data_IF_175840817241
#
_entry.id   IF_175840817241
#
_cell.length_a   1.000
_cell.length_b   1.000
_cell.length_c   1.000
_cell.angle_alpha   90.00
_cell.angle_beta   90.00
_cell.angle_gamma   90.00
#
_symmetry.space_group_name_H-M   'P 1'
#
loop_
_entity.id
_entity.type
_entity.pdbx_description
1 polymer ?
#
# COMPACT_ATOMS: atom_id res chain seq x y z
N UNK A 1 11.18 10.23 -28.84
CA UNK A 1 10.63 10.46 -27.40
C UNK A 1 11.08 9.17 -26.56
N UNK A 2 11.82 10.26 -25.75
CA UNK A 2 12.01 9.10 -24.48
C UNK A 2 10.56 8.69 -23.48
N UNK A 3 10.57 7.92 -23.53
CA UNK A 3 9.39 7.34 -22.58
C UNK A 3 10.11 6.92 -21.34
N UNK A 4 9.76 8.12 -20.07
CA UNK A 4 10.73 7.96 -18.82
C UNK A 4 9.53 8.15 -17.86
N UNK A 5 9.28 7.48 -16.81
CA UNK A 5 8.29 8.41 -15.86
C UNK A 5 9.86 8.29 -14.75
N UNK A 6 9.77 9.56 -14.18
CA UNK A 6 10.20 10.44 -13.45
C UNK A 6 10.29 10.83 -12.20
N UNK A 7 11.08 10.48 -11.26
CA UNK A 7 10.18 11.29 -9.73
C UNK A 7 11.68 12.07 -9.14
N UNK A 8 11.39 13.34 -8.46
CA UNK A 8 12.01 13.68 -7.56
C UNK A 8 11.53 14.46 -6.01
N UNK A 9 12.88 14.86 -4.99
CA UNK A 9 11.61 15.06 -3.40
C UNK A 9 12.50 16.21 -3.27
N UNK A 10 11.96 17.19 -2.78
CA UNK A 10 13.22 18.44 -2.36
C UNK A 10 11.81 18.66 -0.97
N UNK A 11 12.66 19.51 0.04
CA UNK A 11 11.99 19.92 1.16
C UNK A 11 11.26 21.60 0.57
N UNK A 12 12.00 21.98 -0.58
CA UNK A 12 11.68 23.59 -0.99
C UNK A 12 9.47 23.49 -1.24
N UNK A 13 9.56 21.76 -1.25
CA UNK A 13 8.03 21.50 -2.54
C UNK A 13 7.40 21.20 -1.71
N UNK A 14 7.14 21.24 0.00
CA UNK A 14 7.03 20.40 0.56
C UNK A 14 5.26 21.84 1.31
N UNK A 15 4.20 21.72 1.23
CA UNK A 15 2.91 22.23 1.74
C UNK A 15 3.62 22.61 3.02
N UNK A 16 3.08 23.76 3.02
CA UNK A 16 3.27 24.60 4.56
C UNK A 16 2.10 24.06 5.75
N UNK A 17 0.90 23.69 4.95
CA UNK A 17 -0.62 22.87 5.59
C UNK A 17 -0.90 22.44 4.71
N UNK A 18 -1.93 21.18 4.60
CA UNK A 18 -2.74 20.64 4.10
C UNK A 18 -4.26 20.64 4.73
N UNK A 19 -5.50 20.50 3.96
CA UNK A 19 -6.63 20.56 4.00
C UNK A 19 -7.00 19.04 3.32
N UNK A 20 -7.56 18.35 4.61
CA UNK A 20 -7.69 17.03 4.03
C UNK A 20 -9.52 16.83 3.97
N UNK A 21 -10.46 17.17 2.91
CA UNK A 21 -11.47 17.29 2.95
C UNK A 21 -12.19 15.48 1.87
N UNK A 22 -12.77 14.80 2.62
CA UNK A 22 -12.85 13.83 1.99
C UNK A 22 -14.06 14.13 0.78
N UNK A 23 -14.93 15.23 0.94
CA UNK A 23 -16.16 15.30 0.27
C UNK A 23 -15.53 15.84 -1.31
N UNK A 24 -14.25 15.72 -1.57
CA UNK A 24 -13.41 16.32 -2.77
C UNK A 24 -13.10 15.13 -3.48
N UNK A 25 -13.27 13.97 -3.01
CA UNK A 25 -12.96 12.80 -3.51
C UNK A 25 -14.41 12.28 -4.25
N UNK A 26 -15.20 12.57 -3.86
CA UNK A 26 -16.88 12.06 -4.04
C UNK A 26 -16.61 11.88 -6.22
N UNK A 27 -16.14 12.69 -6.27
CA UNK A 27 -16.15 13.31 -7.99
C UNK A 27 -15.42 12.40 -8.80
N UNK A 28 -14.23 11.40 -7.73
CA UNK A 28 -13.55 10.67 -8.35
C UNK A 28 -14.12 9.49 -9.22
N UNK A 29 -13.78 9.00 -10.42
CA UNK A 29 -14.42 8.23 -11.24
C UNK A 29 -13.62 6.51 -10.30
N UNK A 30 -14.62 5.54 -10.64
CA UNK A 30 -14.56 4.19 -9.94
C UNK A 30 -13.08 3.55 -10.12
N UNK A 31 -12.65 3.69 -11.39
CA UNK A 31 -11.19 3.28 -11.62
C UNK A 31 -10.34 4.02 -10.71
N UNK A 32 -10.45 5.23 -10.20
CA UNK A 32 -9.20 5.84 -9.83
C UNK A 32 -9.25 6.23 -7.80
N UNK A 33 -10.87 5.51 -7.94
CA UNK A 33 -11.10 5.24 -6.14
C UNK A 33 -10.25 4.06 -5.98
N UNK A 34 -10.57 2.53 -6.95
CA UNK A 34 -9.67 1.55 -6.72
C UNK A 34 -8.40 1.65 -6.79
N UNK A 35 -7.83 2.62 -7.75
CA UNK A 35 -6.78 2.87 -7.82
C UNK A 35 -5.65 3.29 -6.81
N UNK A 36 -6.34 4.08 -5.87
CA UNK A 36 -6.11 5.26 -4.71
C UNK A 36 -6.11 4.18 -3.72
N UNK A 37 -7.10 2.58 -3.57
CA UNK A 37 -6.98 1.66 -2.37
C UNK A 37 -5.76 1.13 -2.49
N UNK A 38 -5.74 0.34 -3.20
CA UNK A 38 -4.30 -0.32 -4.19
C UNK A 38 -3.25 0.53 -3.81
N UNK A 39 -3.04 1.39 -4.18
CA UNK A 39 -1.73 2.70 -4.53
C UNK A 39 -1.05 2.78 -2.69
N UNK A 40 -2.17 3.18 -1.82
CA UNK A 40 -2.32 2.86 -0.66
C UNK A 40 -2.00 2.07 -0.27
N UNK A 41 -2.60 0.21 -0.18
CA UNK A 41 -2.31 -0.61 0.13
C UNK A 41 -0.54 -0.84 -0.12
N UNK A 42 -0.28 -0.91 -1.27
CA UNK A 42 0.90 -1.20 -0.89
C UNK A 42 2.19 0.13 -0.66
N UNK A 43 1.58 1.17 -0.85
CA UNK A 43 2.57 2.13 0.22
C UNK A 43 2.99 1.60 1.52
N UNK A 44 2.05 1.34 2.44
CA UNK A 44 2.13 0.49 3.56
C UNK A 44 3.02 -1.03 3.14
N UNK A 45 2.32 -1.36 2.37
CA UNK A 45 3.49 -2.89 2.28
C UNK A 45 4.67 -2.68 2.03
N UNK A 46 5.72 -1.91 1.36
CA UNK A 46 6.54 -1.86 0.86
C UNK A 46 7.48 -1.16 2.03
N UNK A 47 6.69 -0.85 3.09
CA UNK A 47 7.47 -0.19 4.62
C UNK A 47 7.46 -1.17 5.52
N UNK A 48 6.32 -2.19 5.55
CA UNK A 48 6.34 -3.01 6.47
C UNK A 48 7.01 -4.48 5.64
N UNK A 49 6.68 -5.09 5.01
CA UNK A 49 7.53 -6.23 4.35
C UNK A 49 9.08 -6.55 4.24
N UNK A 50 9.74 -5.82 5.04
CA UNK A 50 10.96 -5.96 5.24
C UNK A 50 11.42 -6.65 6.06
N UNK A 51 12.79 -6.81 6.54
CA UNK A 51 13.60 -7.44 7.41
C UNK A 51 12.94 -7.25 8.81
N UNK A 52 12.77 -8.62 9.80
CA UNK A 52 12.38 -7.19 11.40
C UNK A 52 13.32 -6.43 11.64
N UNK A 53 13.27 -5.28 12.43
CA UNK A 53 14.07 -4.73 13.53
C UNK A 53 13.67 -4.80 14.93
N UNK A 54 12.59 -5.20 15.12
CA UNK A 54 11.54 -5.02 16.39
C UNK A 54 11.47 -3.81 16.41
N UNK A 55 10.56 -3.20 15.22
CA UNK A 55 10.00 -1.66 15.58
C UNK A 55 8.31 -2.29 15.64
N UNK A 56 8.05 -2.35 16.57
CA UNK A 56 6.52 -2.39 17.17
C UNK A 56 5.49 -1.73 17.20
N UNK A 57 6.05 -0.11 17.36
CA UNK A 57 4.98 0.77 17.06
C UNK A 57 4.94 1.04 15.32
N UNK A 58 6.06 0.85 14.72
CA UNK A 58 5.86 1.42 13.01
C UNK A 58 5.05 0.19 12.71
N UNK A 59 4.94 -1.53 13.08
CA UNK A 59 4.05 -2.48 13.00
C UNK A 59 2.96 -2.70 12.94
N UNK A 60 2.73 -2.30 14.02
CA UNK A 60 1.09 -2.32 14.66
C UNK A 60 0.62 -0.77 13.99
N UNK A 61 1.04 0.51 13.56
CA UNK A 61 0.54 1.45 12.53
C UNK A 61 0.56 0.92 11.18
N UNK A 62 1.46 -0.18 10.98
CA UNK A 62 1.10 -0.28 9.45
C UNK A 62 0.32 -1.70 9.48
N UNK A 63 0.08 -2.44 10.28
CA UNK A 63 -1.23 -3.28 9.80
C UNK A 63 -2.31 -2.60 10.70
N UNK A 64 -2.65 -1.41 11.14
CA UNK A 64 -3.97 -0.99 11.68
C UNK A 64 -4.05 -0.01 10.31
N UNK A 65 -3.54 0.68 9.34
CA UNK A 65 -3.16 1.05 8.37
C UNK A 65 -4.01 -0.04 7.02
N UNK A 66 -2.94 -0.80 6.63
CA UNK A 66 -3.70 -2.08 6.07
C UNK A 66 -5.22 -2.61 6.46
N UNK A 67 -5.19 -3.04 7.73
CA UNK A 67 -6.98 -3.38 8.17
C UNK A 67 -7.86 -2.54 7.13
N UNK A 68 -7.91 -0.94 7.87
CA UNK A 68 -8.37 0.01 7.62
C UNK A 68 -8.70 0.13 5.97
N UNK A 69 -7.83 0.11 5.35
CA UNK A 69 -7.85 -0.04 3.77
C UNK A 69 -8.26 -1.01 3.28
N UNK A 70 -8.53 -2.05 3.73
CA UNK A 70 -8.73 -3.33 3.21
C UNK A 70 -10.28 -3.56 3.34
N UNK A 71 -10.56 -3.03 4.42
CA UNK A 71 -12.13 -3.22 5.25
C UNK A 71 -12.87 -1.67 4.43
N UNK A 72 -12.68 -0.95 4.02
CA UNK A 72 -12.52 0.25 3.48
C UNK A 72 -12.98 0.45 2.12
N UNK A 73 -12.10 -0.29 1.52
CA UNK A 73 -11.74 0.02 0.62
C UNK A 73 -12.51 -1.11 -0.36
N UNK A 74 -13.15 -2.38 0.55
CA UNK A 74 -14.25 -3.11 -0.53
C UNK A 74 -15.62 -2.59 0.07
N UNK A 75 -15.71 -1.33 0.49
CA UNK A 75 -17.23 -0.68 1.08
C UNK A 75 -16.98 0.61 0.03
N UNK A 76 -16.06 1.35 -0.21
CA UNK A 76 -16.38 2.52 -0.95
C UNK A 76 -16.50 2.39 -2.35
N UNK A 77 -16.85 1.26 -3.16
CA UNK A 77 -16.93 0.98 -4.67
C UNK A 77 -18.43 0.48 -4.45
N UNK A 78 -18.91 0.18 -3.27
CA UNK A 78 -20.67 0.05 -3.05
C UNK A 78 -21.20 1.00 -2.77
N UNK A 79 -20.60 2.12 -1.45
CA UNK A 79 -20.82 3.59 -1.09
C UNK A 79 -20.06 4.77 -1.42
N UNK A 80 -20.18 4.98 -2.73
CA UNK A 80 -18.86 5.83 -3.15
C UNK A 80 -18.82 7.51 -2.59
N UNK A 81 -19.90 7.53 -2.01
CA UNK A 81 -20.12 9.16 -1.65
C UNK A 81 -20.91 9.10 0.23
N UNK A 82 -20.06 7.67 1.31
CA UNK A 82 -20.30 7.36 2.16
C UNK A 82 -18.99 8.47 2.52
N UNK A 83 -19.33 9.37 3.82
CA UNK A 83 -18.07 10.20 4.10
C UNK A 83 -17.37 9.66 5.37
N UNK A 84 -17.54 8.91 5.99
CA UNK A 84 -16.78 8.04 6.87
C UNK A 84 -16.12 7.03 6.07
N UNK A 85 -16.24 6.50 5.35
CA UNK A 85 -16.07 5.78 4.59
C UNK A 85 -14.12 6.17 3.70
N UNK A 86 -14.72 7.61 3.07
CA UNK A 86 -13.94 8.40 2.29
C UNK A 86 -13.02 8.74 3.20
N UNK A 87 -13.67 9.25 4.45
CA UNK A 87 -12.57 9.78 5.74
C UNK A 87 -11.53 8.78 5.97
N UNK A 88 -11.96 7.79 6.42
CA UNK A 88 -10.91 6.85 6.43
C UNK A 88 -10.03 6.38 5.72
N UNK A 89 -10.44 6.44 4.29
CA UNK A 89 -9.54 6.18 3.40
C UNK A 89 -8.95 7.17 3.51
N UNK A 90 -8.95 8.15 2.92
CA UNK A 90 -8.22 9.73 3.56
C UNK A 90 -7.05 9.85 3.90
N UNK A 91 -7.45 9.23 5.25
CA UNK A 91 -6.70 9.55 6.67
C UNK A 91 -5.64 8.26 6.84
N UNK A 92 -6.04 7.52 5.89
CA UNK A 92 -5.21 6.13 5.98
C UNK A 92 -4.06 6.59 5.03
N UNK A 93 -5.02 6.58 3.55
CA UNK A 93 -3.48 6.93 2.62
C UNK A 93 -2.76 8.23 2.86
N UNK A 94 -2.92 9.32 3.61
CA UNK A 94 -2.40 10.08 4.42
C UNK A 94 -0.40 9.32 4.74
N UNK A 95 -1.22 8.84 6.21
CA UNK A 95 -0.45 8.17 7.26
C UNK A 95 0.47 6.57 5.94
N UNK A 96 -0.24 6.52 5.20
CA UNK A 96 0.54 5.35 4.23
C UNK A 96 2.29 6.02 4.01
N UNK A 97 1.50 7.14 3.39
CA UNK A 97 3.14 7.85 2.84
C UNK A 97 3.79 9.52 3.76
N UNK A 98 3.29 9.79 4.84
CA UNK A 98 3.85 10.93 5.56
C UNK A 98 5.29 10.62 6.65
N UNK A 99 5.68 9.64 6.05
CA UNK A 99 6.99 9.05 7.01
C UNK A 99 6.75 8.57 8.19
N UNK A 100 6.01 8.40 8.55
CA UNK A 100 5.69 8.03 9.99
C UNK A 100 5.82 6.81 10.15
N UNK A 101 5.29 5.50 9.45
CA UNK A 101 5.25 4.45 9.59
C UNK A 101 7.03 3.56 8.78
N UNK A 102 7.72 4.51 8.52
CA UNK A 102 9.07 4.20 7.92
C UNK A 102 9.88 4.70 8.73
N UNK A 103 9.31 5.60 10.18
CA UNK A 103 10.68 5.55 10.74
C UNK A 103 11.96 4.65 11.36
N UNK A 104 12.99 4.69 11.23
CA UNK A 104 13.79 3.75 12.19
C UNK A 104 13.68 2.30 11.53
N UNK A 105 13.20 2.25 10.60
CA UNK A 105 12.77 0.79 9.83
C UNK A 105 13.78 0.91 8.10
N UNK A 106 13.84 -0.55 7.74
CA UNK A 106 14.41 -0.41 6.29
C UNK A 106 13.45 -0.42 5.26
N UNK A 107 13.26 -0.29 4.42
CA UNK A 107 12.43 0.21 3.17
C UNK A 107 12.50 -0.23 2.12
N UNK A 108 11.61 -1.48 1.62
CA UNK A 108 11.45 -1.77 0.12
C UNK A 108 10.65 -1.29 -0.90
N UNK A 109 11.36 -0.11 -2.29
CA UNK A 109 10.47 0.44 -2.64
C UNK A 109 10.57 -0.75 -3.79
N UNK A 110 10.81 -1.80 -4.19
CA UNK A 110 11.39 -2.65 -5.43
C UNK A 110 9.56 -2.51 -6.46
N UNK A 111 8.54 -2.75 -6.11
CA UNK A 111 6.94 -2.94 -6.39
C UNK A 111 7.41 -1.07 -7.31
N UNK A 112 7.08 -0.11 -6.46
CA UNK A 112 7.23 1.31 -7.03
C UNK A 112 8.23 1.43 -8.39
N UNK A 113 9.23 0.80 -8.35
CA UNK A 113 10.54 1.12 -9.34
C UNK A 113 10.35 0.16 -10.26
N UNK A 114 9.83 -0.63 -10.57
CA UNK A 114 9.70 -1.59 -11.19
C UNK A 114 8.67 -0.92 -12.03
N UNK A 115 7.31 -0.65 -11.22
CA UNK A 115 6.21 -0.46 -11.63
C UNK A 115 6.21 1.08 -12.90
N UNK A 116 7.28 1.97 -12.65
CA UNK A 116 7.82 3.46 -13.75
C UNK A 116 7.99 2.85 -14.91
N UNK A 117 8.83 2.09 -15.39
CA UNK A 117 8.84 1.35 -16.51
C UNK A 117 7.85 0.75 -16.98
N UNK A 118 6.62 0.09 -16.22
CA UNK A 118 5.35 -0.10 -17.19
C UNK A 118 4.46 0.77 -17.40
N UNK A 119 4.23 1.61 -16.45
CA UNK A 119 3.72 2.86 -16.77
C UNK A 119 4.50 3.61 -17.92
N UNK A 120 5.72 3.93 -17.88
CA UNK A 120 6.52 4.75 -19.32
C UNK A 120 6.08 3.94 -20.24
N UNK A 121 6.59 2.20 -20.36
CA UNK A 121 6.17 1.92 -21.96
C UNK A 121 5.10 1.61 -22.42
N UNK A 122 3.64 1.46 -21.68
CA UNK A 122 2.30 0.64 -22.00
C UNK A 122 1.41 1.32 -21.10
N UNK A 123 1.57 3.05 -20.56
CA UNK A 123 0.98 3.89 -20.32
C UNK A 123 -0.26 3.38 -19.11
N UNK A 124 -0.38 2.19 -18.23
CA UNK A 124 -0.72 1.61 -17.25
C UNK A 124 -0.85 2.95 -16.05
N UNK A 125 -1.53 2.77 -15.72
CA UNK A 125 -2.13 3.73 -14.31
C UNK A 125 -0.91 3.19 -13.02
N UNK A 126 -0.70 4.29 -12.61
CA UNK A 126 0.63 3.82 -11.64
C UNK A 126 0.16 2.25 -10.46
N UNK A 127 -1.49 2.35 -9.55
CA UNK A 127 -1.43 1.59 -8.77
C UNK A 127 -1.75 0.09 -9.66
N UNK A 128 -2.27 0.09 -10.89
CA UNK A 128 -2.09 -0.92 -11.83
C UNK A 128 -1.06 -2.06 -11.90
N UNK A 129 0.32 -1.13 -12.41
CA UNK A 129 1.71 -1.71 -11.93
C UNK A 129 2.53 -1.81 -11.06
N UNK A 130 1.50 -1.21 -9.75
CA UNK A 130 2.46 -1.99 -8.97
C UNK A 130 0.95 -3.69 -8.38
N UNK A 131 0.10 -3.48 -8.81
CA UNK A 131 -1.01 -4.34 -8.27
C UNK A 131 -0.04 -5.67 -9.25
N UNK A 132 0.22 -5.58 -10.27
CA UNK A 132 0.93 -6.41 -11.18
C UNK A 132 2.03 -6.37 -10.82
N UNK A 133 3.06 -6.32 -10.16
CA UNK A 133 4.79 -6.24 -9.74
C UNK A 133 4.69 -7.09 -8.55
N UNK A 134 3.52 -6.30 -7.31
CA UNK A 134 4.06 -6.52 -6.02
C UNK A 134 3.49 -7.99 -5.55
N UNK A 135 2.21 -9.06 -6.12
CA UNK A 135 2.39 -10.47 -5.62
C UNK A 135 3.91 -11.33 -6.60
N UNK A 136 4.50 -10.48 -7.35
CA UNK A 136 5.64 -11.09 -8.43
C UNK A 136 6.73 -11.29 -7.14
N UNK A 137 7.06 -9.49 -6.83
CA UNK A 137 8.06 -9.52 -5.41
C UNK A 137 7.89 -10.44 -4.51
N UNK A 138 6.79 -10.23 -3.74
CA UNK A 138 6.20 -10.88 -2.88
C UNK A 138 6.79 -12.61 -3.08
N UNK A 139 6.44 -12.82 -4.17
CA UNK A 139 6.61 -14.44 -4.25
C UNK A 139 7.95 -14.40 -4.67
N UNK A 140 8.90 -14.03 -5.14
CA UNK A 140 10.63 -14.62 -5.53
C UNK A 140 11.12 -14.04 -3.81
N UNK A 141 10.48 -12.94 -3.35
CA UNK A 141 11.19 -12.63 -1.74
C UNK A 141 10.27 -13.61 -0.67
N UNK A 142 9.80 -14.62 -0.69
CA UNK A 142 8.75 -15.27 -0.17
C UNK A 142 9.56 -15.77 1.64
N UNK A 143 10.45 -16.12 1.04
CA UNK A 143 11.64 -16.98 2.36
C UNK A 143 12.08 -15.93 3.02
N UNK A 144 12.69 -14.58 2.54
CA UNK A 144 13.47 -13.76 3.10
C UNK A 144 12.65 -12.75 3.93
N UNK A 145 10.97 -12.98 3.47
CA UNK A 145 9.89 -12.15 3.83
C UNK A 145 8.90 -12.89 4.67
N UNK A 146 9.38 -14.24 4.79
CA UNK A 146 8.26 -15.12 5.64
C UNK A 146 7.81 -14.43 6.97
N UNK A 147 8.55 -14.24 7.74
CA UNK A 147 7.67 -13.67 8.80
C UNK A 147 7.11 -12.77 9.03
N UNK A 148 7.39 -11.55 7.92
CA UNK A 148 6.61 -10.38 7.94
C UNK A 148 5.15 -10.52 7.10
N UNK A 149 5.18 -11.64 6.28
CA UNK A 149 4.12 -11.98 5.22
C UNK A 149 3.07 -12.77 6.01
N UNK A 150 3.64 -13.74 7.25
CA UNK A 150 2.82 -14.73 7.65
C UNK A 150 2.24 -13.57 8.49
N UNK A 151 2.93 -12.52 9.41
CA UNK A 151 1.75 -11.68 10.42
C UNK A 151 0.92 -10.87 9.62
N UNK A 152 0.93 -10.72 8.46
CA UNK A 152 0.28 -9.84 7.59
C UNK A 152 -1.17 -10.44 7.47
N UNK A 153 -0.39 -12.03 6.89
CA UNK A 153 -1.50 -12.75 6.91
C UNK A 153 -2.70 -12.87 7.58
N UNK A 154 -2.36 -13.52 9.17
CA UNK A 154 -2.38 -13.66 10.20
C UNK A 154 -3.54 -12.32 10.91
N UNK A 155 -3.16 -10.97 10.40
CA UNK A 155 -3.55 -10.00 11.24
C UNK A 155 -4.47 -9.08 10.57
N UNK A 156 -4.63 -9.13 9.27
CA UNK A 156 -5.38 -8.61 8.10
C UNK A 156 -6.29 -9.48 7.48
N UNK A 157 -5.50 -10.70 7.29
CA UNK A 157 -6.65 -11.66 6.68
C UNK A 157 -7.44 -12.83 7.08
N UNK A 158 -6.77 -13.43 8.52
CA UNK A 158 -6.92 -14.18 9.42
C UNK A 158 -6.37 -15.24 9.09
N UNK A 159 -5.23 -15.55 9.05
CA UNK A 159 -4.88 -17.14 8.27
C UNK A 159 -4.26 -17.20 9.35
N UNK A 160 -4.76 -18.25 9.88
CA UNK A 160 -4.16 -19.07 11.03
C UNK A 160 -3.51 -20.27 10.97
N UNK A 161 -4.37 -21.13 9.86
CA UNK A 161 -4.08 -22.63 9.79
C UNK A 161 -2.53 -22.70 8.45
N UNK A 162 -1.94 -23.78 8.78
CA UNK A 162 -0.90 -24.46 7.92
C UNK A 162 0.32 -24.34 7.97
N UNK A 163 1.53 -24.49 7.66
CA UNK A 163 2.69 -24.57 8.23
C UNK A 163 3.13 -22.75 7.57
N UNK A 164 4.36 -22.92 7.77
CA UNK A 164 4.86 -21.16 7.45
C UNK A 164 4.59 -20.94 6.36
N UNK A 165 5.09 -21.76 5.58
CA UNK A 165 5.36 -21.71 4.09
C UNK A 165 3.57 -21.50 3.37
N UNK A 166 3.27 -22.47 3.78
CA UNK A 166 1.69 -22.34 3.21
C UNK A 166 1.11 -20.90 3.73
N UNK A 167 1.07 -20.44 4.94
CA UNK A 167 0.48 -19.39 5.76
C UNK A 167 1.48 -18.30 4.53
N UNK A 168 2.78 -18.08 4.39
CA UNK A 168 3.28 -17.56 3.33
C UNK A 168 2.19 -16.71 2.06
N UNK A 169 2.10 -17.66 1.58
CA UNK A 169 1.60 -18.43 0.42
C UNK A 169 0.71 -17.74 0.07
N UNK A 170 -0.59 -18.51 1.50
CA UNK A 170 -1.69 -17.62 1.34
C UNK A 170 -2.13 -15.96 1.39
N UNK A 171 -1.22 -15.44 2.33
CA UNK A 171 -0.82 -14.13 2.38
C UNK A 171 -0.32 -13.27 1.47
N UNK A 172 0.45 -14.11 -0.05
CA UNK A 172 0.29 -13.23 -1.09
C UNK A 172 -0.75 -13.65 -2.21
N UNK A 173 -1.66 -14.65 -2.10
CA UNK A 173 -2.69 -14.92 -2.56
C UNK A 173 -4.43 -14.23 -1.88
N UNK A 174 -4.17 -13.79 -0.82
CA UNK A 174 -5.36 -13.03 -0.31
C UNK A 174 -5.20 -11.52 -0.49
#
# INVERSE_FOLDING_TARGET
>A
SVHEKLNFMSPLVFPKFAILDPQVTYSLPERQVANGVVDSFIHVVEQYLTYPVNAKVQDYFAEGLMKTIVEEGRKVLQNPNDYDIRANLMWAATNALNCWIGQGVPQDWSSHRMGYALTAQFGLDHAQTLAVILPGVMTYMRKEKAAKLIRMGEVIFGITEGSADEKAQKSIEA
#
